data_IF_353771545641
#
_entry.id   IF_353771545641
#
_cell.length_a   1.000
_cell.length_b   1.000
_cell.length_c   1.000
_cell.angle_alpha   90.00
_cell.angle_beta   90.00
_cell.angle_gamma   90.00
#
_symmetry.space_group_name_H-M   'P 1'
#
loop_
_entity.id
_entity.type
_entity.pdbx_description
1 polymer ?
#
# COMPACT_ATOMS: atom_id res chain seq x y z
N UNK A 1 -13.18 -9.90 45.84
CA UNK A 1 -12.32 -10.52 46.78
C UNK A 1 -12.65 -9.43 48.51
N UNK A 2 -12.24 -10.13 48.92
CA UNK A 2 -13.03 -9.18 50.35
C UNK A 2 -11.99 -8.62 51.56
N UNK A 3 -12.03 -8.05 51.55
CA UNK A 3 -10.84 -6.95 52.99
C UNK A 3 -11.44 -7.20 54.71
N UNK A 4 -10.99 -7.62 55.15
CA UNK A 4 -11.22 -7.09 56.66
C UNK A 4 -10.24 -6.36 57.33
N UNK A 5 -10.84 -5.04 57.76
CA UNK A 5 -9.99 -4.39 58.47
C UNK A 5 -9.92 -5.08 59.78
N UNK A 6 -8.58 -4.09 60.69
CA UNK A 6 -8.33 -4.63 62.15
C UNK A 6 -9.77 -4.33 63.14
N UNK A 7 -10.86 -3.43 62.29
CA UNK A 7 -12.03 -3.16 63.15
C UNK A 7 -13.29 -4.27 62.62
N UNK A 8 -12.65 -5.54 62.01
CA UNK A 8 -13.73 -6.39 61.82
C UNK A 8 -15.12 -6.31 60.51
N UNK A 9 -14.60 -5.19 60.16
CA UNK A 9 -15.45 -3.71 58.95
C UNK A 9 -14.89 -5.31 57.72
N UNK A 10 -15.95 -5.51 56.87
CA UNK A 10 -15.59 -6.29 55.60
C UNK A 10 -16.24 -5.40 54.69
N UNK A 11 -14.86 -5.04 53.72
CA UNK A 11 -15.45 -4.12 52.38
C UNK A 11 -14.88 -5.03 51.46
N UNK A 12 -16.08 -5.40 50.24
CA UNK A 12 -16.30 -6.08 49.09
C UNK A 12 -15.27 -5.50 47.96
N UNK A 13 -14.31 -5.97 47.70
CA UNK A 13 -13.61 -5.31 46.59
C UNK A 13 -14.58 -6.23 45.31
N UNK A 14 -14.85 -5.45 44.33
CA UNK A 14 -15.58 -6.02 43.19
C UNK A 14 -14.85 -5.47 41.98
N UNK A 15 -14.12 -6.90 41.56
CA UNK A 15 -13.25 -6.35 40.58
C UNK A 15 -14.03 -7.14 39.26
N UNK A 16 -15.25 -7.17 39.10
CA UNK A 16 -16.03 -7.55 38.10
C UNK A 16 -16.32 -6.75 36.80
N UNK A 17 -15.91 -5.50 37.00
CA UNK A 17 -16.12 -4.26 35.67
C UNK A 17 -14.40 -4.55 35.34
N UNK A 18 -13.65 -4.82 36.17
CA UNK A 18 -12.30 -5.03 35.20
C UNK A 18 -11.86 -5.49 33.97
N UNK A 19 -11.82 -5.03 33.37
CA UNK A 19 -11.53 -5.38 31.99
C UNK A 19 -10.43 -5.62 31.46
N UNK A 20 -9.77 -6.95 31.08
CA UNK A 20 -8.34 -7.20 30.87
C UNK A 20 -8.01 -7.21 29.91
N UNK A 21 -7.31 -7.11 28.79
CA UNK A 21 -6.59 -7.28 27.48
C UNK A 21 -5.99 -8.12 27.43
N UNK A 22 -6.12 -9.66 26.78
CA UNK A 22 -5.67 -11.14 27.39
C UNK A 22 -4.65 -10.98 25.66
N UNK A 23 -5.28 -10.22 24.98
CA UNK A 23 -4.14 -10.81 23.94
C UNK A 23 -5.23 -9.48 22.32
N UNK A 24 -4.27 -9.02 21.47
CA UNK A 24 -4.13 -8.53 20.36
C UNK A 24 -3.72 -8.99 19.15
N UNK A 25 -3.99 -9.45 18.30
CA UNK A 25 -3.17 -10.00 17.09
C UNK A 25 -4.06 -10.20 15.56
N UNK A 26 -3.26 -9.87 14.48
CA UNK A 26 -3.62 -9.99 13.25
C UNK A 26 -4.27 -11.29 13.16
N UNK A 27 -4.99 -11.56 12.71
CA UNK A 27 -5.94 -12.74 12.35
C UNK A 27 -5.20 -13.09 11.02
N UNK A 28 -5.18 -14.76 10.45
CA UNK A 28 -4.39 -15.27 9.20
C UNK A 28 -5.09 -14.93 8.14
N UNK A 29 -6.07 -14.02 8.05
CA UNK A 29 -6.80 -13.38 6.53
C UNK A 29 -6.11 -11.96 6.17
N UNK A 30 -5.03 -11.69 7.26
CA UNK A 30 -4.09 -10.40 7.50
C UNK A 30 -5.08 -9.06 6.83
N UNK A 31 -6.75 -9.06 7.31
CA UNK A 31 -7.15 -8.19 7.16
C UNK A 31 -8.02 -7.57 8.88
N UNK A 32 -8.80 -8.59 9.90
CA UNK A 32 -8.78 -8.45 10.87
C UNK A 32 -8.06 -8.50 12.07
N UNK A 33 -8.31 -7.68 12.57
CA UNK A 33 -7.38 -7.79 14.37
C UNK A 33 -8.44 -8.50 15.49
N UNK A 34 -8.21 -9.33 16.21
CA UNK A 34 -9.08 -9.98 16.86
C UNK A 34 -8.33 -9.55 18.41
N UNK A 35 -9.22 -9.48 19.09
CA UNK A 35 -8.92 -9.33 20.55
C UNK A 35 -10.19 -10.20 21.63
N UNK A 36 -8.99 -10.89 22.17
CA UNK A 36 -10.05 -11.67 23.35
C UNK A 36 -9.98 -11.52 24.50
N UNK A 37 -10.89 -10.66 25.34
CA UNK A 37 -11.28 -10.30 26.11
C UNK A 37 -10.81 -11.53 27.67
N UNK A 38 -10.90 -11.30 28.99
CA UNK A 38 -11.11 -11.91 29.90
C UNK A 38 -11.99 -13.05 29.95
N UNK A 39 -13.12 -12.74 29.68
CA UNK A 39 -14.44 -13.71 29.37
C UNK A 39 -14.42 -14.93 28.35
N UNK A 40 -12.98 -14.73 27.47
CA UNK A 40 -12.83 -15.20 26.17
C UNK A 40 -14.06 -15.35 25.14
N UNK A 41 -14.60 -13.36 24.97
CA UNK A 41 -15.19 -13.06 23.92
C UNK A 41 -14.35 -12.59 23.23
N UNK A 42 -14.28 -12.99 21.68
CA UNK A 42 -13.43 -12.12 20.73
C UNK A 42 -14.74 -11.31 19.94
N UNK A 43 -13.74 -10.24 19.84
CA UNK A 43 -13.82 -8.82 19.29
C UNK A 43 -13.25 -9.00 18.19
N UNK A 44 -13.88 -8.61 17.08
CA UNK A 44 -13.19 -8.42 15.71
C UNK A 44 -12.90 -6.84 14.81
N UNK A 45 -12.06 -6.57 14.40
CA UNK A 45 -11.61 -5.61 14.21
C UNK A 45 -11.30 -5.47 13.13
N UNK A 46 -12.37 -4.91 11.63
CA UNK A 46 -11.97 -5.32 10.38
C UNK A 46 -11.16 -3.97 10.11
N UNK A 47 -10.09 -4.31 9.32
CA UNK A 47 -9.12 -3.16 8.63
C UNK A 47 -9.77 -2.61 7.47
N UNK A 48 -10.33 -3.42 6.58
CA UNK A 48 -10.67 -3.33 5.16
C UNK A 48 -10.77 -2.00 4.95
N UNK A 49 -12.26 -1.07 5.81
CA UNK A 49 -12.63 -0.25 5.46
C UNK A 49 -11.78 1.21 6.14
N UNK A 50 -10.42 0.63 7.06
CA UNK A 50 -9.22 1.39 7.10
C UNK A 50 -8.30 1.73 6.05
N UNK A 51 -7.75 0.55 5.74
CA UNK A 51 -6.92 0.29 4.45
C UNK A 51 -7.63 1.36 3.50
N UNK A 52 -8.55 1.17 2.86
CA UNK A 52 -9.58 1.40 2.06
C UNK A 52 -9.50 3.03 1.87
N UNK A 53 -9.58 3.93 3.43
CA UNK A 53 -9.49 4.67 3.30
C UNK A 53 -8.00 5.59 3.53
N UNK A 54 -7.04 4.47 3.49
CA UNK A 54 -5.65 5.57 3.22
C UNK A 54 -4.86 4.72 2.39
N UNK A 55 -5.66 3.76 1.45
CA UNK A 55 -4.78 3.56 0.59
C UNK A 55 -4.53 4.55 -0.35
N UNK A 56 -3.20 4.78 -1.32
CA UNK A 56 -3.40 5.90 -2.17
C UNK A 56 -3.77 5.33 -3.62
N UNK A 57 -4.25 5.72 -4.70
CA UNK A 57 -4.40 5.11 -5.91
C UNK A 57 -3.29 6.14 -6.50
N UNK A 58 -2.88 5.77 -7.73
CA UNK A 58 -2.32 6.31 -8.40
C UNK A 58 -2.43 5.72 -10.48
N UNK A 59 -2.31 5.95 -11.24
CA UNK A 59 -2.23 5.38 -12.40
C UNK A 59 -1.38 6.47 -13.28
N UNK A 60 -1.53 5.07 -14.65
CA UNK A 60 -0.61 5.63 -15.55
C UNK A 60 -1.68 5.32 -17.09
N UNK A 61 -2.00 6.37 -17.73
CA UNK A 61 -2.71 6.19 -18.90
C UNK A 61 -1.76 5.85 -20.39
N UNK A 62 -1.51 5.57 -21.10
CA UNK A 62 -1.22 5.72 -22.43
C UNK A 62 -1.73 6.65 -23.01
N UNK A 63 -1.73 7.73 -23.87
CA UNK A 63 -2.51 8.68 -24.70
C UNK A 63 -2.51 8.35 -25.89
N UNK A 64 -1.56 6.93 -26.57
CA UNK A 64 -1.53 6.65 -28.35
C UNK A 64 -0.87 7.36 -29.12
N UNK A 65 -0.20 8.15 -28.05
CA UNK A 65 0.63 9.44 -29.67
C UNK A 65 2.10 9.33 -28.80
N UNK A 66 2.81 8.66 -27.80
CA UNK A 66 4.17 8.44 -27.51
C UNK A 66 4.19 9.43 -26.11
N UNK A 67 3.03 9.67 -25.55
CA UNK A 67 2.97 10.37 -23.96
C UNK A 67 2.08 9.40 -23.50
N UNK A 68 2.65 9.96 -22.16
CA UNK A 68 1.64 8.55 -20.95
C UNK A 68 1.18 9.83 -19.88
N UNK A 69 -0.32 9.88 -19.51
CA UNK A 69 -0.92 10.82 -18.64
C UNK A 69 -0.16 9.95 -17.07
N UNK A 70 0.78 10.41 -15.99
CA UNK A 70 0.80 9.70 -14.61
C UNK A 70 -0.35 10.68 -13.87
N UNK A 71 -1.50 10.28 -12.90
CA UNK A 71 -1.98 10.99 -11.97
C UNK A 71 -1.33 10.60 -10.60
N UNK A 72 -0.82 11.21 -9.77
CA UNK A 72 -0.38 10.93 -8.18
C UNK A 72 -1.95 10.61 -7.74
N UNK A 73 -1.75 10.18 -5.93
CA UNK A 73 -2.47 10.49 -5.42
C UNK A 73 -3.12 11.55 -4.76
N UNK A 74 -2.73 12.88 -5.07
CA UNK A 74 -3.39 14.02 -4.94
C UNK A 74 -3.89 14.44 -6.11
N UNK A 75 -4.33 13.38 -7.00
CA UNK A 75 -5.03 13.84 -8.37
C UNK A 75 -4.09 15.41 -9.47
N UNK A 76 -2.62 15.39 -9.12
CA UNK A 76 -1.66 15.93 -9.93
C UNK A 76 -1.29 15.26 -10.85
N UNK A 77 -1.55 15.32 -12.15
CA UNK A 77 -1.32 14.83 -13.72
C UNK A 77 0.13 15.59 -13.94
N UNK A 78 1.20 14.04 -14.13
CA UNK A 78 2.00 14.52 -14.91
C UNK A 78 2.04 13.63 -16.25
N UNK A 79 2.90 14.60 -17.55
CA UNK A 79 2.64 14.13 -18.20
C UNK A 79 4.06 13.80 -18.76
N UNK A 80 4.09 12.45 -19.18
CA UNK A 80 5.54 12.03 -19.49
C UNK A 80 5.48 11.56 -20.93
N UNK A 81 6.35 12.31 -21.54
CA UNK A 81 6.22 12.72 -23.02
C UNK A 81 8.06 11.36 -23.43
N UNK A 82 7.98 10.53 -24.14
CA UNK A 82 8.68 9.58 -24.34
C UNK A 82 8.98 9.71 -26.52
N UNK A 83 8.53 10.77 -27.09
CA UNK A 83 8.16 11.25 -28.36
C UNK A 83 9.44 11.39 -28.87
N UNK A 84 10.38 12.02 -27.82
CA UNK A 84 11.99 12.26 -28.40
C UNK A 84 12.93 11.14 -27.94
N UNK A 85 12.37 10.32 -27.20
CA UNK A 85 13.45 8.97 -27.11
C UNK A 85 13.64 8.12 -28.20
N UNK A 86 15.28 8.90 -28.58
CA UNK A 86 15.56 7.83 -30.22
C UNK A 86 15.82 6.31 -29.52
N UNK A 87 15.39 5.47 -30.50
CA UNK A 87 16.37 4.55 -30.55
C UNK A 87 17.09 3.74 -31.48
N UNK A 88 18.07 3.64 -31.60
CA UNK A 88 18.50 2.52 -32.55
C UNK A 88 18.10 1.54 -33.58
N UNK A 89 17.91 1.95 -34.76
CA UNK A 89 16.69 0.87 -35.30
C UNK A 89 17.91 0.38 -36.34
N UNK A 90 18.67 0.91 -36.87
CA UNK A 90 19.64 0.14 -37.66
C UNK A 90 20.87 0.43 -38.15
N UNK A 91 21.52 -0.45 -37.59
CA UNK A 91 23.20 0.22 -38.25
C UNK A 91 24.19 -0.72 -38.87
N UNK A 92 24.55 -0.61 -40.01
CA UNK A 92 24.67 -1.46 -41.29
C UNK A 92 26.51 -1.05 -41.57
N UNK A 93 27.07 -1.35 -42.61
CA UNK A 93 27.92 -1.09 -43.24
C UNK A 93 27.65 -0.74 -44.70
N UNK A 94 27.79 0.88 -45.21
CA UNK A 94 27.71 1.22 -46.51
C UNK A 94 28.15 0.28 -47.46
N UNK A 95 27.68 0.41 -48.70
CA UNK A 95 28.28 -1.03 -49.81
C UNK A 95 29.43 -0.31 -50.15
N UNK A 96 29.94 0.90 -49.88
CA UNK A 96 31.27 1.69 -49.80
C UNK A 96 32.43 0.63 -48.80
N UNK A 97 32.23 -0.20 -47.89
CA UNK A 97 32.30 -0.76 -46.90
C UNK A 97 33.31 0.05 -45.77
N UNK A 98 32.80 1.51 -45.53
CA UNK A 98 33.92 2.28 -45.13
C UNK A 98 33.72 3.10 -43.99
N UNK A 99 31.96 3.23 -44.46
CA UNK A 99 31.89 4.04 -43.16
C UNK A 99 30.37 3.30 -42.70
N UNK A 100 29.81 3.23 -41.37
CA UNK A 100 28.37 2.82 -40.64
C UNK A 100 27.78 4.04 -40.84
N UNK A 101 26.27 3.37 -41.74
CA UNK A 101 25.14 4.51 -41.67
C UNK A 101 23.80 3.99 -40.92
N UNK A 102 23.60 4.91 -39.63
CA UNK A 102 23.13 4.70 -38.68
C UNK A 102 21.37 4.95 -39.33
N UNK A 103 20.44 4.43 -38.37
CA UNK A 103 18.97 4.78 -39.27
C UNK A 103 18.25 4.57 -37.70
N UNK A 104 17.79 6.14 -37.31
CA UNK A 104 16.68 6.03 -36.37
C UNK A 104 15.41 5.51 -36.64
N UNK A 105 14.73 5.62 -35.29
CA UNK A 105 13.18 4.87 -35.65
C UNK A 105 12.62 5.99 -36.15
N UNK A 106 13.00 7.30 -36.75
CA UNK A 106 11.65 7.87 -37.84
C UNK A 106 12.02 7.30 -39.37
N UNK A 107 13.16 6.64 -39.35
CA UNK A 107 13.54 5.98 -40.48
C UNK A 107 14.77 6.96 -41.55
N UNK A 108 15.37 7.95 -41.02
CA UNK A 108 16.46 8.99 -40.80
C UNK A 108 17.76 8.49 -41.05
N UNK A 109 18.76 8.65 -41.97
CA UNK A 109 19.71 7.75 -42.63
C UNK A 109 21.01 9.04 -41.71
#
# INVERSE_FOLDING_TARGET
>A
FTYTDEDNVTTTIDISNLETLTTLALNVDGKTLEYTDEDGIVTSIDLETVIDNFETLTTIVDNGNGTFTYTDEDNVTTTIDISNLETLTFLALNPDGRTLEYTDEDGVV
#
